data_IF_080446557099
#
_entry.id   IF_080446557099
#
_cell.length_a   1.000
_cell.length_b   1.000
_cell.length_c   1.000
_cell.angle_alpha   90.00
_cell.angle_beta   90.00
_cell.angle_gamma   90.00
#
_symmetry.space_group_name_H-M   'P 1'
#
loop_
_entity.id
_entity.type
_entity.pdbx_description
1 polymer ?
#
# COMPACT_ATOMS: atom_id res chain seq x y z
N UNK A 1 11.87 -10.08 4.41
CA UNK A 1 12.75 -11.12 4.25
C UNK A 1 12.30 -11.78 3.00
N UNK A 2 11.09 -12.13 2.86
CA UNK A 2 10.79 -12.67 1.26
C UNK A 2 10.97 -11.66 0.23
N UNK A 3 10.40 -10.43 0.54
CA UNK A 3 10.66 -9.76 -0.61
C UNK A 3 12.12 -9.10 -0.76
N UNK A 4 12.82 -9.20 -0.10
CA UNK A 4 14.10 -8.81 0.17
C UNK A 4 15.49 -9.82 -0.70
N UNK A 5 15.35 -11.10 -0.54
CA UNK A 5 15.63 -12.39 -1.15
C UNK A 5 14.99 -12.02 -2.87
N UNK A 6 14.03 -11.91 -2.73
CA UNK A 6 13.50 -11.61 -3.95
C UNK A 6 13.79 -10.44 -4.93
N UNK A 7 13.95 -9.08 -4.24
CA UNK A 7 14.95 -8.28 -4.79
C UNK A 7 16.21 -8.13 -5.06
N UNK A 8 17.02 -9.11 -3.97
CA UNK A 8 18.49 -9.27 -4.28
C UNK A 8 18.64 -10.49 -6.01
N UNK A 9 17.62 -11.55 -6.29
CA UNK A 9 18.18 -12.05 -7.07
C UNK A 9 17.74 -11.27 -8.71
N UNK A 10 16.38 -10.52 -8.32
CA UNK A 10 15.97 -9.09 -9.08
C UNK A 10 17.57 -8.38 -9.90
N UNK A 11 18.17 -7.52 -8.48
CA UNK A 11 18.96 -7.33 -8.54
C UNK A 11 20.05 -7.50 -9.53
N UNK A 12 20.58 -9.13 -8.93
CA UNK A 12 20.97 -10.04 -9.77
C UNK A 12 21.03 -9.88 -11.36
N UNK A 13 20.17 -9.70 -11.74
CA UNK A 13 19.37 -10.45 -12.84
C UNK A 13 19.44 -8.68 -13.59
N UNK A 14 19.12 -8.32 -13.00
CA UNK A 14 19.14 -6.90 -13.82
C UNK A 14 20.13 -6.12 -13.92
N UNK A 15 21.55 -6.49 -13.08
CA UNK A 15 23.02 -6.37 -13.51
C UNK A 15 23.41 -7.15 -15.11
N UNK A 16 22.88 -8.32 -14.64
CA UNK A 16 23.18 -9.36 -16.33
C UNK A 16 22.25 -8.79 -17.47
N UNK A 17 21.38 -8.61 -17.29
CA UNK A 17 20.14 -8.19 -18.36
C UNK A 17 19.76 -6.74 -18.55
N UNK A 18 20.44 -5.98 -18.88
CA UNK A 18 20.14 -4.81 -18.76
C UNK A 18 19.13 -3.84 -20.03
N UNK A 19 18.08 -4.77 -20.02
CA UNK A 19 17.39 -4.48 -20.62
C UNK A 19 16.01 -4.34 -20.09
N UNK A 20 15.20 -3.19 -20.87
CA UNK A 20 14.13 -3.19 -20.27
C UNK A 20 12.87 -4.45 -20.59
N UNK A 21 12.00 -4.55 -19.14
CA UNK A 21 10.95 -5.80 -19.31
C UNK A 21 11.20 -6.45 -18.08
N UNK A 22 11.78 -6.21 -16.83
CA UNK A 22 11.83 -7.04 -15.50
C UNK A 22 11.72 -8.76 -16.03
N UNK A 23 10.55 -9.09 -15.10
CA UNK A 23 10.56 -10.89 -14.83
C UNK A 23 10.42 -11.44 -15.90
N UNK A 24 9.57 -10.83 -16.93
CA UNK A 24 9.44 -11.38 -18.65
C UNK A 24 10.64 -11.62 -19.44
N UNK A 25 11.50 -10.83 -19.67
CA UNK A 25 12.71 -10.58 -20.48
C UNK A 25 13.31 -11.42 -19.71
N UNK A 26 14.18 -11.98 -18.05
CA UNK A 26 14.90 -12.48 -17.62
C UNK A 26 14.05 -14.13 -17.70
N UNK A 27 13.07 -14.04 -17.45
CA UNK A 27 12.19 -15.59 -18.20
C UNK A 27 12.56 -15.96 -19.52
N UNK A 28 12.21 -15.00 -20.03
CA UNK A 28 12.28 -15.54 -21.54
C UNK A 28 14.13 -16.11 -21.67
N UNK A 29 15.17 -15.03 -21.52
CA UNK A 29 16.82 -15.23 -21.35
C UNK A 29 17.19 -16.72 -20.58
N UNK A 30 16.50 -16.90 -19.14
CA UNK A 30 17.19 -17.54 -18.30
C UNK A 30 16.27 -19.64 -18.81
N UNK A 31 15.10 -19.63 -18.73
CA UNK A 31 14.22 -20.55 -18.65
C UNK A 31 13.52 -21.15 -20.30
N UNK A 32 13.40 -19.90 -20.50
CA UNK A 32 12.41 -20.15 -22.67
C UNK A 32 11.05 -19.75 -22.47
N UNK A 33 10.64 -19.68 -23.77
CA UNK A 33 9.34 -19.13 -24.03
C UNK A 33 7.99 -19.24 -23.42
N UNK A 34 7.72 -20.63 -23.04
CA UNK A 34 6.87 -20.89 -22.24
C UNK A 34 6.32 -20.20 -20.82
N UNK A 35 7.67 -20.48 -20.01
CA UNK A 35 7.93 -19.64 -18.74
C UNK A 35 7.78 -18.34 -19.04
N UNK A 36 8.13 -17.69 -19.53
CA UNK A 36 8.55 -16.15 -20.08
C UNK A 36 6.94 -15.95 -20.48
N UNK A 37 6.13 -16.30 -21.07
CA UNK A 37 4.39 -16.35 -21.73
C UNK A 37 3.88 -16.34 -20.29
N UNK A 38 3.99 -17.42 -19.66
CA UNK A 38 2.99 -17.22 -18.15
C UNK A 38 3.11 -16.04 -17.34
N UNK A 39 4.49 -15.87 -16.78
CA UNK A 39 4.65 -14.53 -16.21
C UNK A 39 4.84 -13.16 -16.75
N UNK A 40 4.17 -13.25 -18.13
CA UNK A 40 3.80 -12.44 -18.94
C UNK A 40 2.55 -11.91 -18.74
N UNK A 41 1.71 -12.86 -18.66
CA UNK A 41 0.10 -12.52 -18.83
C UNK A 41 -0.03 -12.85 -16.72
N UNK A 42 0.53 -13.59 -16.27
CA UNK A 42 0.74 -12.82 -14.44
C UNK A 42 0.61 -11.02 -14.52
N UNK A 43 1.99 -10.98 -14.50
CA UNK A 43 2.04 -9.01 -14.67
C UNK A 43 0.83 -8.13 -14.92
N UNK A 44 0.67 -8.64 -16.03
CA UNK A 44 -0.35 -8.10 -16.68
C UNK A 44 -1.73 -8.18 -15.94
N UNK A 45 -1.83 -9.70 -15.37
CA UNK A 45 -3.31 -9.43 -14.28
C UNK A 45 -2.70 -8.72 -13.20
N UNK A 46 -1.69 -9.30 -12.39
CA UNK A 46 -1.06 -8.18 -11.61
C UNK A 46 -1.36 -6.66 -11.33
N UNK A 47 -0.72 -6.28 -12.64
CA UNK A 47 -0.95 -4.51 -13.25
C UNK A 47 -2.32 -4.02 -12.95
N UNK A 48 -3.32 -5.04 -13.52
CA UNK A 48 -4.81 -4.66 -13.58
C UNK A 48 -5.40 -4.88 -12.40
N UNK A 49 -5.07 -5.75 -11.17
CA UNK A 49 -6.07 -6.00 -9.60
C UNK A 49 -4.33 -4.66 -8.70
N UNK A 50 -3.68 -4.71 -9.17
CA UNK A 50 -2.93 -3.60 -8.41
C UNK A 50 -3.54 -2.09 -8.85
N UNK A 51 -3.88 -1.61 -10.05
CA UNK A 51 -3.85 -0.61 -10.83
C UNK A 51 -5.88 -0.33 -10.10
N UNK A 52 -6.89 -1.14 -9.85
CA UNK A 52 -7.54 -1.57 -9.32
C UNK A 52 -7.61 -1.20 -7.37
N UNK A 53 -6.72 -2.19 -6.73
CA UNK A 53 -6.40 -1.77 -5.09
C UNK A 53 -6.36 -0.46 -5.42
N UNK A 54 -5.17 0.25 -5.68
CA UNK A 54 -4.86 1.68 -5.52
C UNK A 54 -6.04 2.62 -5.71
N UNK A 55 -6.67 2.60 -6.74
CA UNK A 55 -7.85 3.35 -6.74
C UNK A 55 -8.74 3.05 -6.17
N UNK A 56 -9.01 2.21 -5.02
CA UNK A 56 -9.98 1.71 -4.63
C UNK A 56 -9.61 2.67 -3.08
N UNK A 57 -8.13 2.42 -2.80
CA UNK A 57 -7.55 3.00 -1.69
C UNK A 57 -8.26 4.72 -1.91
N UNK A 58 -7.66 5.03 -2.67
CA UNK A 58 -8.03 6.62 -3.20
C UNK A 58 -9.49 7.09 -2.29
N UNK A 59 -10.57 6.18 -2.84
CA UNK A 59 -11.72 6.45 -2.92
C UNK A 59 -11.86 6.25 -1.49
N UNK A 60 -11.33 5.33 -0.66
CA UNK A 60 -12.03 4.98 0.44
C UNK A 60 -10.60 6.21 1.58
N UNK A 61 -9.88 7.16 1.13
CA UNK A 61 -9.32 7.63 1.76
C UNK A 61 -10.09 8.91 1.76
N UNK A 62 -10.51 9.41 0.80
CA UNK A 62 -11.40 10.06 0.36
C UNK A 62 -13.12 10.41 1.01
N UNK A 63 -13.05 9.47 1.01
CA UNK A 63 -14.70 9.36 1.79
C UNK A 63 -14.45 9.40 3.61
N UNK A 64 -12.88 8.76 3.59
CA UNK A 64 -12.36 9.22 5.32
C UNK A 64 -12.79 10.46 5.58
N UNK A 65 -12.33 11.19 4.81
CA UNK A 65 -12.07 12.71 4.83
C UNK A 65 -13.33 13.21 5.07
N UNK A 66 -14.92 12.40 4.29
CA UNK A 66 -15.99 13.19 4.38
C UNK A 66 -17.01 11.83 5.48
N UNK A 67 -16.32 11.94 6.35
CA UNK A 67 -16.33 10.48 7.30
C UNK A 67 -18.08 9.78 6.85
N UNK A 68 -17.11 8.92 5.96
CA UNK A 68 -17.76 8.08 5.13
C UNK A 68 -19.25 8.43 4.59
N UNK A 69 -19.54 9.44 3.91
CA UNK A 69 -20.87 9.76 3.55
C UNK A 69 -21.01 9.01 2.60
N UNK A 70 -20.24 9.11 1.52
CA UNK A 70 -20.02 8.55 0.36
C UNK A 70 -20.23 6.86 0.51
N UNK A 71 -19.66 6.30 1.51
CA UNK A 71 -20.00 4.67 1.35
C UNK A 71 -21.25 4.41 2.36
N UNK A 72 -21.47 5.34 2.81
CA UNK A 72 -22.81 5.00 3.35
C UNK A 72 -24.46 5.15 2.50
N UNK A 73 -23.99 6.28 1.69
CA UNK A 73 -25.20 6.84 0.72
C UNK A 73 -25.26 5.34 -0.09
N UNK A 74 -24.19 4.87 -0.76
CA UNK A 74 -24.22 4.21 -1.83
C UNK A 74 -24.25 2.46 -1.20
N UNK A 75 -24.03 2.72 0.32
CA UNK A 75 -24.28 1.06 0.45
C UNK A 75 -26.43 1.21 0.71
N UNK A 76 -26.64 2.06 1.45
CA UNK A 76 -28.17 2.35 1.41
C UNK A 76 -28.74 2.38 -0.10
N UNK A 77 -28.32 3.08 -0.81
CA UNK A 77 -29.05 3.17 -2.48
C UNK A 77 -28.69 2.04 -3.19
N UNK A 78 -27.33 1.16 -3.12
CA UNK A 78 -27.14 0.34 -3.78
C UNK A 78 -26.35 -0.87 -3.79
N UNK A 79 -27.03 -1.46 -2.20
CA UNK A 79 -26.35 -2.90 -1.57
C UNK A 79 -26.23 -3.96 -2.51
N UNK A 80 -24.85 -4.42 -2.53
CA UNK A 80 -24.34 -5.39 -3.28
C UNK A 80 -24.14 -6.72 -2.00
N UNK A 81 -25.25 -7.82 -1.98
CA UNK A 81 -25.22 -8.62 -0.89
C UNK A 81 -24.68 -9.82 -1.02
N UNK A 82 -23.42 -9.47 -1.92
CA UNK A 82 -22.46 -10.94 -1.64
C UNK A 82 -21.13 -10.41 -1.04
N UNK A 83 -20.72 -11.45 -0.31
CA UNK A 83 -19.81 -11.41 0.60
C UNK A 83 -18.25 -11.54 -0.11
N UNK A 84 -18.00 -11.85 -0.66
CA UNK A 84 -16.62 -11.65 -1.63
C UNK A 84 -16.64 -10.25 -2.68
N UNK A 85 -17.69 -9.82 -2.89
CA UNK A 85 -17.46 -8.30 -3.50
C UNK A 85 -17.60 -7.08 -2.48
N UNK A 86 -17.19 -5.99 -2.79
CA UNK A 86 -17.26 -4.86 -2.35
C UNK A 86 -19.16 -4.49 -2.10
N UNK A 87 -19.05 -3.80 -0.55
CA UNK A 87 -20.99 -3.66 -0.23
C UNK A 87 -21.28 -2.99 -1.03
N UNK A 88 -20.80 -2.26 -2.19
CA UNK A 88 -21.47 -1.01 -3.40
C UNK A 88 -20.37 -0.73 -4.31
N UNK A 89 -21.13 -0.78 -5.52
CA UNK A 89 -20.69 -0.07 -6.55
C UNK A 89 -19.87 1.61 -6.41
N UNK A 90 -18.58 1.21 -6.58
CA UNK A 90 -17.41 2.36 -6.25
C UNK A 90 -17.52 3.44 -7.87
N UNK A 91 -18.29 4.44 -7.98
CA UNK A 91 -17.99 4.95 -8.88
C UNK A 91 -16.95 6.02 -9.15
N UNK A 92 -16.65 6.51 -7.71
CA UNK A 92 -15.51 7.19 -7.53
C UNK A 92 -14.05 6.76 -7.85
N UNK A 93 -13.46 5.41 -7.68
CA UNK A 93 -12.68 4.62 -8.13
C UNK A 93 -12.86 4.51 -9.61
N UNK A 94 -13.89 4.35 -9.48
CA UNK A 94 -14.12 3.55 -11.47
C UNK A 94 -13.58 5.02 -12.38
N UNK A 95 -14.09 6.77 -11.91
CA UNK A 95 -13.92 7.99 -12.57
C UNK A 95 -12.32 7.91 -12.53
N UNK A 96 -11.94 7.77 -11.27
CA UNK A 96 -10.71 8.13 -11.30
C UNK A 96 -9.80 7.11 -12.15
N UNK A 97 -10.09 6.03 -12.28
CA UNK A 97 -9.37 5.47 -13.45
C UNK A 97 -9.44 5.53 -14.96
N UNK A 98 -10.69 6.09 -14.92
CA UNK A 98 -11.07 6.15 -16.49
C UNK A 98 -10.72 8.01 -16.72
N UNK A 99 -10.19 8.71 -15.93
CA UNK A 99 -9.15 10.29 -16.04
C UNK A 99 -7.87 9.59 -16.47
N UNK A 100 -7.25 9.03 -15.37
CA UNK A 100 -5.92 8.38 -16.04
C UNK A 100 -5.68 7.89 -16.74
N UNK A 101 -6.75 6.59 -16.96
CA UNK A 101 -6.45 6.19 -18.83
C UNK A 101 -6.38 7.17 -19.77
N UNK A 102 -7.64 8.06 -19.58
CA UNK A 102 -7.52 9.03 -20.49
C UNK A 102 -6.24 10.39 -20.63
N UNK A 103 -5.56 10.67 -19.33
CA UNK A 103 -4.51 11.09 -19.10
C UNK A 103 -3.25 10.43 -19.78
N UNK A 104 -3.10 9.06 -19.46
CA UNK A 104 -1.82 8.64 -20.00
C UNK A 104 -2.22 8.47 -21.63
N UNK A 105 -3.27 8.22 -22.38
CA UNK A 105 -3.84 8.15 -23.64
C UNK A 105 -3.32 9.01 -24.15
N UNK A 106 -3.43 10.37 -23.36
CA UNK A 106 -3.02 12.00 -24.19
C UNK A 106 -1.34 12.13 -24.43
N UNK A 107 -0.79 11.45 -23.32
CA UNK A 107 0.79 11.29 -23.17
C UNK A 107 1.24 12.12 -22.72
N UNK A 108 1.59 12.23 -21.35
CA UNK A 108 2.22 13.10 -20.29
C UNK A 108 3.54 12.99 -20.27
N UNK A 109 4.09 14.08 -20.99
CA UNK A 109 5.68 14.00 -21.01
C UNK A 109 6.85 14.56 -20.53
N UNK A 110 5.99 15.14 -18.88
CA UNK A 110 6.66 15.78 -18.19
C UNK A 110 6.64 14.85 -16.65
N UNK A 111 6.59 13.49 -16.71
CA UNK A 111 6.50 12.61 -15.24
C UNK A 111 7.86 12.46 -14.31
N UNK A 112 8.97 12.89 -14.65
CA UNK A 112 9.79 12.55 -13.81
C UNK A 112 10.12 13.51 -12.22
N UNK A 113 10.12 15.01 -13.54
CA UNK A 113 9.59 16.08 -12.42
C UNK A 113 8.47 15.87 -11.12
N UNK A 114 7.12 15.89 -11.78
CA UNK A 114 6.07 15.16 -10.75
C UNK A 114 6.31 14.36 -9.97
N UNK A 115 6.79 13.06 -10.51
CA UNK A 115 7.23 11.54 -9.38
C UNK A 115 7.93 12.32 -8.37
N UNK A 116 8.86 12.41 -8.71
CA UNK A 116 9.99 13.35 -7.51
C UNK A 116 9.19 14.39 -7.04
N UNK A 117 8.46 15.20 -6.89
CA UNK A 117 7.94 16.00 -5.51
C UNK A 117 6.58 15.06 -5.52
N UNK A 118 6.22 14.39 -6.05
CA UNK A 118 5.09 13.75 -5.29
C UNK A 118 5.77 12.68 -4.40
N UNK A 119 6.96 11.59 -4.59
CA UNK A 119 7.66 11.06 -3.96
C UNK A 119 7.64 11.28 -2.70
N UNK A 120 8.46 13.08 -3.12
CA UNK A 120 8.87 13.53 -1.55
C UNK A 120 7.98 13.68 -0.70
N UNK A 121 6.33 14.54 -0.76
CA UNK A 121 5.35 14.51 -0.44
C UNK A 121 5.20 13.17 0.58
N UNK A 122 5.11 12.26 -0.05
CA UNK A 122 4.87 10.80 0.29
C UNK A 122 5.67 10.60 1.40
N UNK A 123 6.72 10.61 1.13
CA UNK A 123 7.93 10.38 2.09
C UNK A 123 7.97 11.12 3.33
N UNK A 124 7.73 12.62 3.51
CA UNK A 124 7.43 13.61 4.40
C UNK A 124 5.97 12.98 5.20
N UNK A 125 5.01 12.32 4.51
CA UNK A 125 3.73 12.21 5.11
C UNK A 125 4.03 10.75 5.85
N UNK A 126 4.99 10.11 5.51
CA UNK A 126 5.65 8.85 6.37
C UNK A 126 5.79 9.19 7.28
N UNK A 127 6.93 10.39 7.36
CA UNK A 127 8.13 10.55 8.22
C UNK A 127 6.98 11.51 9.33
N UNK A 128 5.59 12.29 9.11
CA UNK A 128 5.19 13.08 9.87
C UNK A 128 4.48 12.08 10.96
N UNK A 129 3.82 11.08 10.44
CA UNK A 129 3.10 9.83 10.85
C UNK A 129 3.86 9.52 11.66
N UNK A 130 5.18 9.10 11.68
CA UNK A 130 6.22 8.22 12.73
C UNK A 130 6.27 9.10 13.60
N UNK A 131 6.91 10.33 13.27
CA UNK A 131 7.47 11.41 14.17
C UNK A 131 6.47 12.16 14.98
N UNK A 132 4.72 12.58 14.91
CA UNK A 132 3.79 12.67 15.44
C UNK A 132 2.67 11.57 16.14
N UNK A 133 3.17 10.38 15.36
CA UNK A 133 2.60 9.46 16.25
C UNK A 133 3.31 8.89 17.28
N UNK A 134 4.68 8.78 17.51
CA UNK A 134 5.97 8.85 18.70
C UNK A 134 5.55 9.27 20.09
N UNK A 135 4.98 10.46 19.65
CA UNK A 135 4.40 11.11 20.72
C UNK A 135 3.27 10.43 21.93
N UNK A 136 2.01 9.77 21.13
CA UNK A 136 0.89 8.95 21.39
C UNK A 136 1.14 7.81 21.41
N UNK A 137 2.79 7.29 21.50
CA UNK A 137 3.08 5.75 21.64
C UNK A 137 2.43 5.63 23.41
N UNK A 138 1.28 4.01 23.62
CA UNK A 138 1.04 3.53 24.20
C UNK A 138 1.76 1.73 24.82
N UNK A 139 2.61 1.37 25.24
CA UNK A 139 3.13 0.26 25.16
C UNK A 139 2.45 -1.01 25.44
N UNK A 140 0.67 0.06 26.64
CA UNK A 140 -0.15 -1.31 26.68
C UNK A 140 -0.44 -1.91 26.05
N UNK A 141 -0.69 -1.00 24.67
CA UNK A 141 -1.70 -1.82 23.45
C UNK A 141 -0.42 -2.97 22.71
N UNK A 142 0.61 -3.15 22.95
CA UNK A 142 1.19 -4.65 22.65
C UNK A 142 1.23 -5.70 24.09
N UNK A 143 0.29 -5.16 24.92
CA UNK A 143 0.06 -5.88 26.51
C UNK A 143 -0.90 -6.13 27.13
N UNK A 144 -1.99 -5.61 25.68
CA UNK A 144 -3.85 -5.88 26.45
C UNK A 144 -4.21 -7.44 26.81
N UNK A 145 -4.54 -6.86 27.94
CA UNK A 145 -5.21 -8.43 28.49
C UNK A 145 -6.96 -8.15 27.57
N UNK A 146 -7.24 -9.75 27.37
CA UNK A 146 -8.17 -9.99 26.10
C UNK A 146 -9.66 -9.38 26.82
N UNK A 147 -9.61 -9.77 29.05
CA UNK A 147 -11.01 -9.49 29.02
C UNK A 147 -10.95 -8.12 29.14
N UNK A 148 -10.10 -6.83 28.65
CA UNK A 148 -9.86 -5.62 28.86
C UNK A 148 -10.78 -5.25 27.80
N UNK A 149 -11.04 -5.81 26.47
CA UNK A 149 -11.59 -5.55 25.38
C UNK A 149 -12.69 -5.47 25.19
N UNK A 150 -13.25 -4.06 24.78
CA UNK A 150 -15.02 -4.36 24.14
C UNK A 150 -15.45 -4.87 23.81
N UNK A 151 -16.67 -5.83 23.67
CA UNK A 151 -17.32 -7.12 22.92
C UNK A 151 -17.68 -5.87 21.61
N UNK A 152 -17.77 -4.94 21.61
CA UNK A 152 -18.36 -3.70 20.03
C UNK A 152 -17.50 -2.90 20.19
N UNK A 153 -17.25 -2.14 18.57
CA UNK A 153 -16.00 -0.88 18.30
C UNK A 153 -17.08 0.16 18.67
N UNK A 154 -16.62 1.45 18.54
CA UNK A 154 -17.73 2.95 18.48
C UNK A 154 -18.93 2.44 17.34
N UNK A 155 -18.39 1.93 16.75
CA UNK A 155 -19.65 1.77 15.16
C UNK A 155 -20.88 0.28 15.50
N UNK A 156 -20.38 -0.26 16.51
CA UNK A 156 -21.38 -1.48 17.25
C UNK A 156 -20.90 -3.00 16.49
N UNK A 157 -19.64 -2.77 15.88
CA UNK A 157 -19.10 -4.17 14.83
C UNK A 157 -18.31 -4.80 16.25
N UNK A 158 -18.26 -5.91 16.56
CA UNK A 158 -18.08 -7.28 17.08
C UNK A 158 -16.41 -7.02 17.25
N UNK A 159 -15.78 -6.98 18.04
CA UNK A 159 -14.52 -6.75 18.48
C UNK A 159 -14.19 -8.16 18.01
N UNK A 160 -13.00 -8.11 17.62
CA UNK A 160 -12.23 -10.06 17.74
C UNK A 160 -10.56 -9.04 18.24
N UNK A 161 -10.68 -9.45 19.53
CA UNK A 161 -8.84 -9.00 19.92
C UNK A 161 -9.04 -10.43 20.03
N UNK A 162 -8.75 -11.19 19.65
CA UNK A 162 -7.75 -12.81 20.14
C UNK A 162 -7.69 -13.01 21.60
N UNK A 163 -6.83 -13.12 21.71
CA UNK A 163 -5.70 -13.69 22.71
C UNK A 163 -5.02 -12.71 23.79
N UNK A 164 -5.21 -11.42 23.22
CA UNK A 164 -4.42 -10.09 23.46
C UNK A 164 -3.49 -10.15 23.20
N UNK A 165 -1.88 -8.94 23.99
CA UNK A 165 -0.62 -8.80 23.55
C UNK A 165 -0.13 -8.46 22.29
N UNK A 166 1.27 -9.19 22.19
CA UNK A 166 1.59 -8.91 20.88
C UNK A 166 1.48 -9.64 19.65
N UNK A 167 1.08 -10.96 19.90
CA UNK A 167 0.52 -12.10 19.01
C UNK A 167 -0.99 -12.60 19.50
N UNK A 168 -1.98 -12.21 19.38
CA UNK A 168 -3.26 -11.87 19.67
C UNK A 168 -3.99 -13.27 18.80
N UNK A 169 -3.39 -13.51 17.99
CA UNK A 169 -3.78 -14.33 16.70
C UNK A 169 -2.80 -15.39 16.42
N UNK A 170 -2.06 -15.68 17.28
CA UNK A 170 -0.61 -16.99 17.02
C UNK A 170 0.08 -16.43 15.80
N UNK A 171 0.92 -17.75 15.42
CA UNK A 171 1.65 -17.60 14.47
C UNK A 171 0.49 -17.84 12.92
N UNK A 172 -0.53 -18.24 13.28
CA UNK A 172 -0.99 -18.45 11.96
C UNK A 172 -1.72 -17.05 11.57
N UNK A 173 -1.93 -16.29 12.40
CA UNK A 173 -2.23 -14.92 12.01
C UNK A 173 -1.11 -13.77 11.79
N UNK A 174 -0.33 -14.10 12.28
CA UNK A 174 1.31 -13.77 11.51
C UNK A 174 1.52 -13.55 10.27
N UNK A 175 1.42 -14.96 10.12
CA UNK A 175 1.36 -15.73 8.73
C UNK A 175 0.31 -15.04 7.46
N UNK A 176 -0.83 -15.10 7.86
CA UNK A 176 -2.11 -14.63 7.20
C UNK A 176 -1.90 -13.13 7.25
N UNK A 177 -1.17 -11.94 8.01
CA UNK A 177 -1.11 -10.53 7.95
C UNK A 177 0.03 -10.44 6.76
N UNK A 178 1.22 -11.33 7.38
CA UNK A 178 2.66 -11.14 6.38
C UNK A 178 2.18 -11.71 4.92
N UNK A 179 1.40 -12.56 4.70
CA UNK A 179 0.68 -12.63 3.21
C UNK A 179 -0.25 -11.33 2.63
N UNK A 180 -0.54 -10.66 3.35
CA UNK A 180 -1.42 -9.48 3.09
C UNK A 180 -0.63 -8.35 2.60
N UNK A 181 0.47 -7.84 3.29
CA UNK A 181 1.66 -7.03 3.70
C UNK A 181 2.55 -7.28 2.56
N UNK A 182 2.81 -8.56 1.91
CA UNK A 182 3.16 -8.70 0.79
C UNK A 182 2.73 -7.78 -0.30
N UNK A 183 1.47 -7.65 -0.53
CA UNK A 183 1.44 -6.61 -1.56
C UNK A 183 2.06 -5.13 -1.43
N UNK A 184 2.07 -4.76 -0.29
CA UNK A 184 2.41 -3.45 -0.27
C UNK A 184 4.36 -3.53 -0.46
N UNK A 185 4.91 -4.95 -0.79
CA UNK A 185 6.07 -4.73 -1.31
C UNK A 185 6.32 -4.89 -2.91
N UNK A 186 5.34 -5.01 -3.78
CA UNK A 186 5.11 -4.93 -5.11
C UNK A 186 5.84 -4.01 -5.41
N UNK A 187 6.63 -3.67 -6.19
CA UNK A 187 6.70 -2.43 -7.41
C UNK A 187 8.00 -2.57 -7.26
N UNK A 188 9.08 -2.86 -6.79
CA UNK A 188 10.42 -3.17 -6.86
C UNK A 188 10.94 -3.67 -8.21
N UNK A 189 10.40 -4.27 -8.64
CA UNK A 189 10.58 -4.64 -10.46
C UNK A 189 10.19 -3.66 -11.31
N UNK A 190 9.02 -2.65 -10.96
CA UNK A 190 9.04 -1.53 -12.13
C UNK A 190 10.40 -1.03 -12.23
N UNK A 191 11.40 -0.91 -10.94
CA UNK A 191 12.67 -0.46 -11.33
C UNK A 191 13.56 -1.18 -12.04
N UNK A 192 13.50 -2.71 -12.55
CA UNK A 192 14.05 -3.24 -13.85
C UNK A 192 13.43 -2.62 -15.22
N UNK A 193 12.14 -2.28 -15.40
CA UNK A 193 11.96 -1.55 -16.99
C UNK A 193 12.91 -0.32 -16.93
N UNK A 194 12.87 0.54 -16.25
CA UNK A 194 13.71 2.29 -16.20
C UNK A 194 15.09 1.49 -16.70
N UNK A 195 15.42 0.22 -17.77
CA UNK A 195 16.77 -0.07 -17.88
C UNK A 195 17.39 0.74 -19.33
N UNK A 196 16.52 1.24 -19.84
CA UNK A 196 17.27 2.27 -20.55
C UNK A 196 17.10 3.51 -20.98
N UNK A 197 16.47 3.82 -19.83
CA UNK A 197 16.95 5.70 -19.14
C UNK A 197 17.94 5.68 -18.12
N UNK A 198 18.33 4.33 -17.27
CA UNK A 198 19.43 4.48 -16.55
C UNK A 198 21.14 4.88 -16.94
N UNK A 199 21.69 5.74 -16.77
CA UNK A 199 22.92 5.90 -17.03
C UNK A 199 23.95 4.78 -16.93
N UNK A 200 23.92 4.37 -15.57
CA UNK A 200 24.78 2.87 -15.44
C UNK A 200 23.99 1.70 -14.95
N UNK A 201 23.12 1.10 -16.03
CA UNK A 201 22.02 0.17 -15.71
C UNK A 201 22.14 -0.92 -14.74
N UNK A 202 24.03 -1.65 -15.18
CA UNK A 202 24.31 -2.77 -14.74
C UNK A 202 24.65 -2.24 -12.97
N UNK A 203 24.90 -0.84 -12.76
CA UNK A 203 24.99 -1.18 -11.43
C UNK A 203 24.21 -0.14 -10.50
N UNK A 204 23.20 0.73 -11.01
CA UNK A 204 22.26 1.81 -10.67
C UNK A 204 21.11 1.20 -10.58
N UNK A 205 20.64 0.29 -11.48
CA UNK A 205 19.24 -0.43 -10.93
C UNK A 205 19.37 -1.36 -9.72
N UNK A 206 20.19 -2.19 -9.77
CA UNK A 206 20.70 -3.40 -8.44
C UNK A 206 20.40 -2.65 -7.37
N UNK A 207 21.65 -1.44 -7.29
CA UNK A 207 21.27 0.12 -5.84
C UNK A 207 20.14 0.41 -5.39
N UNK A 208 19.28 0.96 -6.66
CA UNK A 208 17.88 1.37 -6.47
C UNK A 208 17.14 0.20 -6.22
N UNK A 209 17.00 -1.40 -6.60
CA UNK A 209 16.50 -1.77 -5.51
C UNK A 209 16.48 -2.11 -4.23
N UNK A 210 17.79 -2.06 -4.06
CA UNK A 210 17.88 -2.38 -2.74
C UNK A 210 17.49 -1.65 -1.80
N UNK A 211 18.20 -0.47 -2.09
CA UNK A 211 18.00 0.79 -1.35
C UNK A 211 16.42 1.14 -1.36
N UNK A 212 15.42 1.05 -2.32
CA UNK A 212 14.37 1.21 -2.04
C UNK A 212 13.55 0.43 -1.19
N UNK A 213 14.09 -0.93 -1.15
CA UNK A 213 13.44 -1.96 -0.30
C UNK A 213 13.51 -1.96 0.96
N UNK A 214 15.28 -1.32 1.22
CA UNK A 214 15.33 -0.93 2.41
C UNK A 214 14.61 0.19 3.09
N UNK A 215 14.64 1.43 2.37
CA UNK A 215 13.87 2.02 2.62
C UNK A 215 12.25 1.96 2.94
N UNK A 216 11.85 1.26 1.98
CA UNK A 216 9.98 0.67 2.56
C UNK A 216 10.11 -0.14 3.70
N UNK A 217 11.03 -0.72 3.84
CA UNK A 217 11.04 -1.99 5.04
C UNK A 217 10.56 -1.17 6.51
N UNK A 218 11.89 0.01 6.46
CA UNK A 218 11.98 0.93 7.32
C UNK A 218 10.92 1.89 7.37
N UNK A 219 10.27 2.30 6.40
CA UNK A 219 8.81 2.93 6.39
C UNK A 219 7.44 1.91 7.15
N UNK A 220 7.41 1.44 6.53
CA UNK A 220 6.43 0.18 6.98
C UNK A 220 6.55 -0.36 8.08
N UNK A 221 7.68 -0.26 8.62
CA UNK A 221 8.21 -1.48 9.93
C UNK A 221 7.59 0.15 11.13
N UNK A 222 8.21 0.85 10.79
CA UNK A 222 7.59 2.27 11.80
C UNK A 222 6.24 2.60 11.84
N UNK A 223 5.84 2.67 10.56
CA UNK A 223 4.44 2.69 10.47
C UNK A 223 3.59 1.90 10.96
N UNK A 224 4.01 0.51 10.88
CA UNK A 224 2.80 -0.41 11.86
C UNK A 224 3.51 -0.58 12.76
N UNK A 225 4.32 -0.45 13.78
CA UNK A 225 4.99 0.04 15.36
C UNK A 225 4.27 1.46 15.69
N UNK A 226 4.38 2.31 14.84
CA UNK A 226 3.67 3.22 15.73
C UNK A 226 2.39 3.18 15.61
N UNK A 227 1.50 2.70 14.91
CA UNK A 227 0.36 2.73 14.64
C UNK A 227 -0.56 1.75 15.57
N UNK A 228 -0.08 0.38 15.39
CA UNK A 228 -0.75 -0.27 16.83
C UNK A 228 -0.08 0.03 18.12
N UNK A 229 0.50 0.94 18.24
CA UNK A 229 1.26 1.57 19.41
C UNK A 229 0.29 2.78 20.28
N UNK A 230 -0.22 2.97 19.07
CA UNK A 230 -0.97 4.85 19.25
C UNK A 230 -2.44 4.04 19.49
N UNK A 231 -2.85 2.82 18.99
CA UNK A 231 -4.63 2.69 19.09
C UNK A 231 -4.53 1.05 19.13
N UNK A 232 -5.16 0.78 19.54
CA UNK A 232 -5.48 -0.72 19.86
C UNK A 232 -5.95 -1.11 18.38
N UNK A 233 -4.91 -2.37 18.02
CA UNK A 233 -5.19 -2.69 16.92
C UNK A 233 -6.70 -3.06 16.75
N UNK A 234 -7.67 -4.06 17.13
CA UNK A 234 -9.18 -4.06 17.28
C UNK A 234 -10.20 -3.25 16.90
N UNK A 235 -9.15 -1.93 17.03
CA UNK A 235 -10.45 -0.63 17.19
C UNK A 235 -10.00 -0.02 15.76
N UNK A 236 -8.87 -0.12 15.23
CA UNK A 236 -8.78 0.43 13.55
C UNK A 236 -9.58 0.48 12.94
N UNK A 237 -9.51 1.10 12.03
CA UNK A 237 -10.42 1.65 10.55
C UNK A 237 -9.71 0.27 9.62
N UNK A 238 -10.41 -0.55 9.05
CA UNK A 238 -9.98 -1.15 8.34
C UNK A 238 -9.81 -0.68 6.55
N UNK A 239 -10.43 0.60 6.33
CA UNK A 239 -10.49 1.21 5.37
C UNK A 239 -9.75 2.22 5.15
N UNK A 240 -9.18 2.91 6.43
CA UNK A 240 -8.41 4.13 6.11
C UNK A 240 -8.04 4.80 7.65
N UNK A 241 -7.18 3.46 8.01
CA UNK A 241 -6.33 3.29 9.76
C UNK A 241 -5.62 4.64 9.96
N UNK A 242 -4.56 5.07 9.17
CA UNK A 242 -3.91 6.39 9.77
C UNK A 242 -4.95 7.28 9.67
N UNK A 243 -5.55 7.78 9.05
CA UNK A 243 -6.30 9.22 9.34
C UNK A 243 -7.57 9.02 10.09
N UNK A 244 -8.29 7.89 10.69
CA UNK A 244 -8.80 7.03 11.92
C UNK A 244 -8.11 7.57 13.33
N UNK A 245 -6.77 6.90 13.32
CA UNK A 245 -6.38 7.35 14.58
C UNK A 245 -5.80 8.27 14.62
N UNK A 246 -5.34 8.98 14.06
CA UNK A 246 -5.30 10.96 13.92
C UNK A 246 -6.53 11.50 14.75
N UNK A 247 -7.12 10.91 14.04
CA UNK A 247 -8.86 11.66 13.89
C UNK A 247 -9.30 11.00 15.86
N UNK A 248 -8.74 9.94 16.15
CA UNK A 248 -10.07 9.23 17.43
C UNK A 248 -8.41 9.78 18.69
N UNK A 249 -7.18 9.90 18.16
CA UNK A 249 -6.56 10.54 19.50
C UNK A 249 -6.78 12.51 19.34
N UNK A 250 -7.86 12.91 18.69
CA UNK A 250 -7.51 14.30 18.30
C UNK A 250 -6.96 15.32 17.90
N UNK A 251 -6.60 14.46 16.83
CA UNK A 251 -4.98 15.76 15.83
C UNK A 251 -6.12 15.64 14.49
N UNK A 252 -6.74 16.69 14.26
CA UNK A 252 -7.91 17.10 13.24
C UNK A 252 -6.66 17.47 12.04
N UNK A 253 -5.61 18.32 12.40
CA UNK A 253 -4.49 19.09 11.33
C UNK A 253 -3.94 18.05 10.85
N UNK A 254 -3.60 16.98 11.59
CA UNK A 254 -2.53 15.62 11.14
C UNK A 254 -3.44 14.86 10.38
N UNK A 255 -4.50 14.32 10.66
CA UNK A 255 -5.49 13.46 10.35
C UNK A 255 -5.45 14.18 8.65
N UNK A 256 -6.27 15.51 8.27
CA UNK A 256 -5.73 16.30 7.29
C UNK A 256 -5.06 15.89 6.70
N UNK A 257 -3.67 16.38 6.91
CA UNK A 257 -2.26 16.50 5.84
C UNK A 257 -1.60 15.09 5.74
N UNK A 258 -2.16 13.73 6.66
CA UNK A 258 -1.98 12.47 5.67
C UNK A 258 -3.19 12.09 5.25
N UNK A 259 -4.71 12.47 5.31
CA UNK A 259 -5.26 11.92 4.42
C UNK A 259 -4.83 12.42 2.89
N UNK A 260 -4.22 13.62 2.72
CA UNK A 260 -4.08 14.60 1.47
C UNK A 260 -2.62 13.70 0.93
N UNK A 261 -1.64 13.59 1.78
CA UNK A 261 -0.76 13.08 1.59
C UNK A 261 -0.99 11.42 0.76
N UNK A 262 -1.81 10.90 1.26
CA UNK A 262 -1.98 9.71 1.13
C UNK A 262 -2.57 9.73 -0.52
N UNK A 263 -3.57 10.54 -0.55
CA UNK A 263 -3.81 10.50 -1.64
C UNK A 263 -3.32 10.91 -2.52
N UNK A 264 -2.24 11.79 -2.71
CA UNK A 264 -1.16 12.24 -3.73
C UNK A 264 -0.31 10.86 -3.69
N UNK A 265 -0.15 10.10 -2.53
CA UNK A 265 0.70 8.81 -3.04
C UNK A 265 0.40 7.87 -3.64
N UNK A 266 -1.10 7.28 -3.55
CA UNK A 266 -2.16 7.08 -4.54
C UNK A 266 -1.89 7.21 -5.71
N UNK A 267 -1.93 8.38 -6.49
CA UNK A 267 -2.01 9.48 -7.85
C UNK A 267 -0.84 8.63 -8.15
N UNK A 268 0.42 8.86 -7.87
CA UNK A 268 1.55 8.59 -7.95
C UNK A 268 1.72 7.29 -7.98
N UNK A 269 1.58 6.43 -7.48
CA UNK A 269 1.74 4.57 -7.93
C UNK A 269 1.38 4.11 -9.21
N UNK A 270 -0.19 5.02 -9.59
CA UNK A 270 -0.55 4.93 -10.82
C UNK A 270 0.19 5.65 -12.09
N UNK A 271 0.88 6.95 -12.28
CA UNK A 271 1.21 7.72 -12.94
C UNK A 271 2.57 7.03 -13.42
N UNK A 272 2.99 6.69 -12.68
CA UNK A 272 4.62 6.40 -12.47
C UNK A 272 5.25 5.07 -11.57
#
# INVERSE_FOLDING_TARGET
IASAFAGMCYAEFAARVPKAGSAYVYSYVTVGELAAFIIGWNLILEYVIGTASVARGLSNYIDSLFDKVMSNALTEAMPIGVSWLSPYPDFLSCGFILVLALLLAWGVKESSFLNNVFTAVNLCTVALVVIVGAFYINVQNWALDPDAAPDKDGSGKAVKAGMGGFMPFGVSGIMAGAAKCFYGFVGFDCVATTGEEAKNPKRDIPLSIIISLLIIFLAYFSIASVMTLMWPYYLQDEAAPIPYVFGEIGQPVVKLIVSVGAIFALCTSVIG
#
